data_IF_927844125454
#
_entry.id   IF_927844125454
#
_cell.length_a   1.000
_cell.length_b   1.000
_cell.length_c   1.000
_cell.angle_alpha   90.00
_cell.angle_beta   90.00
_cell.angle_gamma   90.00
#
_symmetry.space_group_name_H-M   'P 1'
#
loop_
_entity.id
_entity.type
_entity.pdbx_description
1 polymer ?
#
# COMPACT_ATOMS: atom_id res chain seq x y z
N UNK A 1 71.54 -17.04 21.08
CA UNK A 1 71.47 -17.18 19.56
C UNK A 1 71.10 -15.68 19.50
N UNK A 2 70.34 -14.99 17.82
CA UNK A 2 69.99 -13.60 18.03
C UNK A 2 68.66 -13.21 19.03
N UNK A 3 68.21 -11.97 19.49
CA UNK A 3 68.62 -10.45 18.18
C UNK A 3 67.48 -10.12 17.39
N UNK A 4 66.86 -9.16 17.42
CA UNK A 4 66.82 -7.74 18.43
C UNK A 4 65.80 -7.03 18.19
N UNK A 5 65.00 -6.12 18.87
CA UNK A 5 64.58 -4.85 18.79
C UNK A 5 63.74 -4.25 17.53
N UNK A 6 63.25 -3.09 18.09
CA UNK A 6 62.65 -2.64 18.95
C UNK A 6 61.71 -1.05 18.00
N UNK A 7 61.05 -0.63 19.06
CA UNK A 7 59.73 0.73 19.01
C UNK A 7 60.12 1.48 18.62
N UNK A 8 59.42 2.86 17.91
CA UNK A 8 59.50 3.86 18.51
C UNK A 8 60.50 5.08 17.41
N UNK A 9 59.78 6.24 17.04
CA UNK A 9 59.90 7.14 17.26
C UNK A 9 61.16 7.91 16.40
N UNK A 10 60.33 8.75 14.97
CA UNK A 10 60.79 10.55 14.73
C UNK A 10 61.64 10.51 13.99
N UNK A 11 61.69 11.72 12.95
CA UNK A 11 62.19 12.45 12.29
C UNK A 11 61.35 13.10 10.74
N UNK A 12 61.53 14.29 10.42
CA UNK A 12 62.35 15.26 9.57
C UNK A 12 62.69 15.07 8.52
N UNK A 13 62.69 15.62 7.09
CA UNK A 13 62.41 16.95 7.37
C UNK A 13 62.07 17.20 5.02
N UNK A 14 61.65 18.11 4.76
CA UNK A 14 60.51 19.57 4.51
C UNK A 14 60.40 19.79 3.29
N UNK A 15 59.62 20.94 3.25
CA UNK A 15 59.25 21.66 2.18
C UNK A 15 57.99 21.43 1.72
N UNK A 16 56.95 22.37 1.54
CA UNK A 16 56.86 23.82 1.35
C UNK A 16 55.80 24.39 1.92
N UNK A 17 56.09 25.82 2.53
CA UNK A 17 55.21 26.66 2.83
C UNK A 17 54.01 27.11 1.83
N UNK A 18 52.71 27.35 2.66
CA UNK A 18 52.14 28.44 3.61
C UNK A 18 52.12 29.65 2.99
N UNK A 19 51.11 30.62 3.18
CA UNK A 19 50.04 30.43 4.13
C UNK A 19 48.49 31.11 3.32
N UNK A 20 47.35 31.05 3.99
CA UNK A 20 46.38 31.82 4.49
C UNK A 20 46.71 32.79 5.88
N UNK A 21 45.86 33.76 5.52
CA UNK A 21 45.62 34.50 6.70
C UNK A 21 45.73 36.33 6.75
N UNK A 22 45.30 37.50 7.03
CA UNK A 22 44.24 37.62 7.89
C UNK A 22 43.53 39.01 7.32
N UNK A 23 42.43 38.96 8.05
CA UNK A 23 42.24 40.72 8.26
C UNK A 23 42.31 41.59 7.73
N UNK A 24 40.48 42.43 7.37
CA UNK A 24 40.75 44.02 7.54
C UNK A 24 40.90 44.58 8.68
N UNK A 25 41.32 46.11 8.70
CA UNK A 25 39.50 46.96 9.13
C UNK A 25 40.19 48.02 8.05
N UNK A 26 39.06 48.71 8.78
CA UNK A 26 38.78 50.64 7.65
C UNK A 26 39.57 51.64 8.68
N UNK A 27 39.85 52.80 7.14
CA UNK A 27 39.35 53.86 8.16
C UNK A 27 40.71 55.40 7.21
N UNK A 28 39.81 56.00 6.77
CA UNK A 28 40.30 57.57 6.90
C UNK A 28 41.66 58.20 6.59
N UNK A 29 41.81 58.89 5.47
CA UNK A 29 43.13 60.27 5.22
C UNK A 29 42.79 60.44 4.24
N UNK A 30 42.16 61.53 3.87
CA UNK A 30 42.96 63.30 3.56
C UNK A 30 44.22 63.34 2.85
N UNK A 31 44.53 63.70 1.74
CA UNK A 31 45.55 64.76 1.06
C UNK A 31 43.88 65.40 0.08
N UNK A 32 44.11 66.67 -0.02
CA UNK A 32 44.99 68.08 -0.39
C UNK A 32 44.40 68.28 -1.45
N UNK A 33 43.34 69.19 -2.34
CA UNK A 33 42.50 70.43 -1.79
C UNK A 33 43.83 70.97 -2.92
N UNK A 34 43.31 71.71 -3.81
CA UNK A 34 43.90 72.49 -4.33
C UNK A 34 42.41 73.88 -5.46
N UNK A 35 42.85 74.81 -4.81
CA UNK A 35 41.64 76.30 -5.24
C UNK A 35 40.85 76.30 -5.66
N UNK A 36 40.02 76.97 -4.62
CA UNK A 36 38.71 77.22 -4.64
C UNK A 36 38.69 78.76 -4.39
N UNK A 37 38.45 79.40 -5.72
CA UNK A 37 37.92 80.93 -6.21
C UNK A 37 36.87 80.63 -6.38
N UNK A 38 35.92 82.16 -6.14
CA UNK A 38 34.69 82.84 -5.26
C UNK A 38 33.73 83.06 -6.97
N UNK A 39 32.54 82.31 -6.06
CA UNK A 39 31.10 82.58 -7.15
C UNK A 39 30.72 84.80 -6.59
N UNK A 40 29.82 85.02 -7.23
CA UNK A 40 28.38 84.63 -8.58
C UNK A 40 27.97 85.30 -9.18
N UNK A 41 27.28 84.62 -10.11
CA UNK A 41 25.94 84.96 -10.81
C UNK A 41 25.55 84.39 -11.98
N UNK A 42 24.15 83.49 -12.24
CA UNK A 42 22.63 84.24 -11.93
C UNK A 42 22.22 82.81 -11.97
N UNK A 43 20.46 82.63 -11.57
CA UNK A 43 19.95 81.45 -11.57
C UNK A 43 19.64 81.52 -12.52
N UNK A 44 19.75 80.51 -13.88
CA UNK A 44 18.80 80.65 -15.00
C UNK A 44 17.72 79.41 -14.28
N UNK A 45 16.99 80.56 -14.70
CA UNK A 45 15.31 80.50 -14.39
C UNK A 45 14.88 78.94 -15.62
N UNK A 46 14.37 77.97 -15.64
CA UNK A 46 13.77 77.16 -16.52
C UNK A 46 14.51 75.79 -17.13
N UNK A 47 15.99 75.38 -16.41
CA UNK A 47 16.65 74.13 -16.81
C UNK A 47 15.45 72.88 -16.24
N UNK A 48 14.81 72.50 -17.35
CA UNK A 48 13.69 71.13 -17.05
C UNK A 48 14.58 70.21 -17.45
N UNK A 49 15.12 69.35 -16.30
CA UNK A 49 16.03 68.59 -16.52
C UNK A 49 14.82 67.14 -17.37
N UNK A 50 14.57 67.26 -18.40
CA UNK A 50 13.85 65.64 -19.16
C UNK A 50 14.63 64.64 -18.91
N UNK A 51 14.32 63.77 -18.56
CA UNK A 51 14.93 62.34 -18.44
C UNK A 51 15.18 61.51 -20.11
N UNK A 52 15.97 61.03 -19.97
CA UNK A 52 17.04 60.99 -21.55
C UNK A 52 15.62 59.61 -21.87
N UNK A 53 14.42 60.38 -22.74
CA UNK A 53 13.52 59.27 -23.27
C UNK A 53 13.68 58.85 -24.90
N UNK A 54 15.64 59.03 -24.88
CA UNK A 54 16.06 57.67 -25.86
C UNK A 54 15.92 56.32 -25.49
N UNK A 55 15.92 56.02 -24.05
CA UNK A 55 15.78 54.86 -23.75
C UNK A 55 14.52 54.53 -23.67
N UNK A 56 13.41 54.78 -23.89
CA UNK A 56 12.11 54.30 -24.26
C UNK A 56 11.70 54.72 -25.53
N UNK A 57 12.49 54.44 -27.05
CA UNK A 57 12.39 54.42 -28.25
C UNK A 57 12.90 53.46 -28.78
N UNK A 58 13.76 52.72 -27.93
CA UNK A 58 14.27 51.04 -28.83
C UNK A 58 13.17 50.60 -29.40
N UNK A 59 13.11 50.25 -30.63
CA UNK A 59 12.37 48.92 -30.83
C UNK A 59 12.01 47.75 -29.74
N UNK A 60 10.73 47.86 -29.15
CA UNK A 60 10.33 46.71 -28.70
C UNK A 60 10.42 45.26 -29.06
N UNK A 61 10.75 44.96 -30.68
CA UNK A 61 10.65 43.92 -31.34
C UNK A 61 11.97 42.85 -31.28
N UNK A 62 11.37 41.85 -30.16
CA UNK A 62 12.79 40.88 -29.75
C UNK A 62 13.92 40.27 -30.86
N UNK A 63 14.95 40.61 -30.54
CA UNK A 63 15.81 39.79 -31.85
C UNK A 63 15.55 38.49 -31.71
N UNK A 64 15.34 38.43 -33.51
CA UNK A 64 15.01 36.94 -34.20
C UNK A 64 15.44 35.95 -33.50
N UNK A 65 16.24 35.91 -33.27
CA UNK A 65 17.16 34.76 -31.89
C UNK A 65 15.69 34.27 -30.52
N UNK A 66 15.57 35.81 -29.95
CA UNK A 66 15.24 35.57 -28.83
C UNK A 66 13.32 35.27 -29.24
N UNK A 67 13.04 35.17 -30.44
CA UNK A 67 11.83 34.67 -31.11
C UNK A 67 11.79 33.67 -31.01
N UNK A 68 12.84 33.21 -31.91
CA UNK A 68 12.52 31.92 -31.95
C UNK A 68 13.03 30.77 -30.82
N UNK A 69 13.51 31.59 -29.67
CA UNK A 69 13.78 31.06 -28.78
C UNK A 69 12.46 30.63 -27.52
N UNK A 70 11.31 31.70 -27.19
CA UNK A 70 10.43 31.60 -27.01
C UNK A 70 9.11 31.16 -27.58
N UNK A 71 9.40 31.03 -29.33
CA UNK A 71 8.61 29.92 -29.97
C UNK A 71 8.85 28.06 -29.44
N UNK A 72 10.24 28.13 -29.54
CA UNK A 72 10.71 26.79 -28.79
C UNK A 72 9.97 26.35 -27.28
N UNK A 73 10.16 27.39 -26.58
CA UNK A 73 10.10 27.18 -25.55
C UNK A 73 8.51 27.58 -25.26
N UNK A 74 7.67 28.00 -25.82
CA UNK A 74 5.86 27.70 -25.92
C UNK A 74 5.95 26.44 -26.55
N UNK A 75 6.20 25.83 -27.78
CA UNK A 75 6.12 24.61 -27.88
C UNK A 75 6.67 23.24 -26.80
N UNK A 76 7.82 23.38 -26.32
CA UNK A 76 8.35 22.79 -24.86
C UNK A 76 7.54 22.76 -23.74
N UNK A 77 6.50 23.69 -23.34
CA UNK A 77 5.22 23.59 -22.64
C UNK A 77 4.37 23.40 -23.09
N UNK A 78 3.81 23.32 -23.98
CA UNK A 78 2.32 22.77 -25.02
C UNK A 78 2.87 21.31 -24.66
N UNK A 79 3.71 20.98 -24.91
CA UNK A 79 4.15 19.13 -24.98
C UNK A 79 4.16 18.81 -23.40
N UNK A 80 4.97 19.12 -22.28
CA UNK A 80 5.27 19.12 -21.21
C UNK A 80 3.69 19.10 -20.62
N UNK A 81 2.77 20.43 -20.59
CA UNK A 81 1.13 20.36 -20.26
C UNK A 81 0.53 19.55 -20.70
N UNK A 82 0.30 19.11 -22.05
CA UNK A 82 -0.24 18.17 -22.35
C UNK A 82 -0.21 16.75 -21.87
N UNK A 83 1.31 16.14 -21.75
CA UNK A 83 1.71 14.94 -20.90
C UNK A 83 1.24 14.59 -19.60
N UNK A 84 0.80 16.10 -18.73
CA UNK A 84 0.77 16.27 -17.74
C UNK A 84 -0.55 16.20 -17.04
N UNK A 85 -1.48 16.71 -18.28
CA UNK A 85 -2.98 16.71 -18.70
C UNK A 85 -3.40 15.38 -18.65
N UNK A 86 -2.56 15.28 -19.71
CA UNK A 86 -2.94 13.19 -19.66
C UNK A 86 -2.62 12.42 -18.79
N UNK A 87 -1.36 12.18 -18.07
CA UNK A 87 -1.45 11.96 -17.04
C UNK A 87 -2.42 12.01 -15.57
N UNK A 88 -2.81 13.38 -15.68
CA UNK A 88 -4.35 13.48 -14.61
C UNK A 88 -5.46 13.15 -15.18
N UNK A 89 -5.68 13.30 -16.64
CA UNK A 89 -7.21 12.72 -17.23
C UNK A 89 -7.10 11.20 -16.74
N UNK A 90 -5.85 10.32 -16.91
CA UNK A 90 -5.50 9.09 -16.65
C UNK A 90 -6.00 8.37 -15.45
N UNK A 91 -4.92 9.39 -14.27
CA UNK A 91 -5.29 8.75 -13.53
C UNK A 91 -6.84 9.13 -12.58
N UNK A 92 -7.40 10.35 -13.27
CA UNK A 92 -8.74 10.98 -12.49
C UNK A 92 -9.93 10.72 -12.76
N UNK A 93 -9.79 10.14 -14.26
CA UNK A 93 -11.13 9.81 -14.80
C UNK A 93 -10.83 8.26 -15.44
N UNK A 94 -9.89 8.03 -16.01
CA UNK A 94 -9.27 6.26 -16.56
C UNK A 94 -9.47 5.46 -15.42
N UNK A 95 -8.58 5.85 -14.90
CA UNK A 95 -7.67 4.40 -13.94
C UNK A 95 -9.13 4.46 -12.93
N UNK A 96 -9.79 4.74 -12.66
CA UNK A 96 -11.31 4.19 -11.17
C UNK A 96 -12.44 3.37 -12.46
N UNK A 97 -12.64 3.21 -13.60
CA UNK A 97 -13.11 3.24 -14.44
C UNK A 97 -12.42 1.65 -15.01
N UNK A 98 -11.31 1.48 -15.04
CA UNK A 98 -10.41 0.23 -15.23
C UNK A 98 -10.35 -0.74 -13.94
N UNK A 99 -10.36 -0.05 -12.81
CA UNK A 99 -10.28 -0.59 -11.56
C UNK A 99 -11.75 -1.45 -11.28
N UNK A 100 -13.14 -0.66 -11.41
CA UNK A 100 -14.24 -1.26 -11.05
C UNK A 100 -14.33 -2.36 -12.64
N UNK A 101 -13.56 -1.88 -13.51
CA UNK A 101 -13.96 -3.37 -14.67
C UNK A 101 -12.69 -4.69 -13.89
N UNK A 102 -11.91 -4.28 -13.53
CA UNK A 102 -11.16 -5.54 -12.73
C UNK A 102 -11.56 -6.31 -11.91
N UNK A 103 -12.05 -5.06 -10.85
CA UNK A 103 -13.25 -5.95 -9.45
C UNK A 103 -13.96 -6.54 -10.05
N UNK A 104 -14.48 -6.32 -11.36
CA UNK A 104 -15.92 -6.70 -11.67
C UNK A 104 -15.46 -8.10 -12.30
N UNK A 105 -14.60 -7.96 -13.16
CA UNK A 105 -14.25 -9.28 -13.82
C UNK A 105 -13.79 -10.47 -12.69
N UNK A 106 -12.90 -9.91 -11.42
CA UNK A 106 -12.91 -11.09 -10.21
C UNK A 106 -13.79 -11.32 -9.20
N UNK A 107 -14.66 -10.75 -9.05
CA UNK A 107 -15.70 -10.63 -8.73
C UNK A 107 -16.90 -11.98 -9.51
N UNK A 108 -17.45 -12.00 -10.57
CA UNK A 108 -17.81 -13.03 -11.34
C UNK A 108 -16.79 -13.80 -12.49
N UNK A 109 -15.27 -13.89 -11.57
CA UNK A 109 -14.87 -15.00 -12.29
C UNK A 109 -15.29 -16.26 -11.54
N UNK A 110 -15.31 -17.64 -12.56
CA UNK A 110 -15.86 -19.14 -12.23
C UNK A 110 -14.53 -19.49 -11.48
N UNK A 111 -14.34 -19.46 -9.72
CA UNK A 111 -13.33 -20.50 -8.91
C UNK A 111 -14.87 -20.74 -8.14
N UNK A 112 -14.57 -22.09 -7.68
CA UNK A 112 -14.70 -22.55 -6.45
C UNK A 112 -14.04 -22.25 -5.31
N UNK A 113 -14.73 -22.15 -4.30
CA UNK A 113 -14.21 -22.11 -3.03
C UNK A 113 -13.67 -23.17 -2.23
N UNK A 114 -14.45 -24.63 -3.08
CA UNK A 114 -14.22 -26.15 -2.42
C UNK A 114 -14.15 -26.42 -0.57
N UNK A 115 -15.55 -25.58 0.00
CA UNK A 115 -15.15 -25.62 1.26
C UNK A 115 -15.44 -27.12 1.97
N UNK A 116 -14.34 -27.33 2.55
CA UNK A 116 -14.03 -28.94 3.28
C UNK A 116 -15.20 -28.88 4.09
N UNK A 117 -15.92 -29.87 4.01
CA UNK A 117 -17.27 -29.84 5.77
C UNK A 117 -15.96 -30.41 6.76
N UNK A 118 -15.87 -29.30 7.96
CA UNK A 118 -15.10 -29.20 9.05
C UNK A 118 -15.84 -30.52 9.90
N UNK A 119 -16.65 -30.99 10.18
CA UNK A 119 -16.73 -32.29 10.86
C UNK A 119 -16.39 -33.55 10.54
N UNK A 120 -15.87 -33.46 9.39
CA UNK A 120 -14.87 -34.75 8.36
C UNK A 120 -13.49 -34.78 8.86
N UNK A 121 -13.05 -33.28 9.25
CA UNK A 121 -11.52 -32.65 9.58
C UNK A 121 -11.64 -33.05 10.92
N UNK A 122 -12.41 -32.95 11.58
CA UNK A 122 -12.58 -33.24 13.63
C UNK A 122 -11.85 -34.22 14.14
N UNK A 123 -12.17 -35.59 13.43
CA UNK A 123 -11.12 -36.69 14.20
C UNK A 123 -9.87 -37.06 13.45
N UNK A 124 -9.41 -36.57 12.72
CA UNK A 124 -8.17 -36.26 11.41
C UNK A 124 -7.05 -35.60 12.56
N UNK A 125 -6.20 -35.93 12.59
CA UNK A 125 -4.88 -35.07 13.26
C UNK A 125 -4.46 -34.38 11.57
N UNK A 126 -3.52 -33.51 12.50
CA UNK A 126 -2.99 -32.29 11.57
C UNK A 126 -2.56 -32.97 10.37
N UNK A 127 -1.18 -33.88 10.06
CA UNK A 127 -0.59 -34.23 9.04
C UNK A 127 -1.66 -35.18 7.93
N UNK A 128 -2.64 -35.96 8.78
CA UNK A 128 -3.55 -36.40 7.35
C UNK A 128 -4.63 -34.99 6.97
N UNK A 129 -4.88 -34.06 7.85
CA UNK A 129 -6.10 -33.06 7.08
C UNK A 129 -4.81 -32.13 6.24
N UNK A 130 -3.91 -32.32 6.15
CA UNK A 130 -3.14 -31.15 4.83
C UNK A 130 -2.45 -32.76 4.00
N UNK A 131 -2.60 -33.59 4.08
CA UNK A 131 -2.66 -34.57 3.15
C UNK A 131 -3.80 -34.34 2.19
N UNK A 132 -4.94 -34.48 3.08
CA UNK A 132 -6.27 -34.21 2.38
C UNK A 132 -6.50 -33.22 1.55
N UNK A 133 -5.83 -31.98 1.94
CA UNK A 133 -5.87 -30.73 0.83
C UNK A 133 -4.90 -31.16 0.32
N UNK A 134 -4.18 -31.64 0.03
CA UNK A 134 -2.87 -32.37 -0.67
C UNK A 134 -3.47 -32.89 -1.89
N UNK A 135 -4.15 -33.77 -1.68
CA UNK A 135 -4.92 -34.71 -2.04
C UNK A 135 -6.15 -34.11 -3.33
N UNK A 136 -6.79 -32.96 -2.69
CA UNK A 136 -7.87 -31.94 -3.41
C UNK A 136 -7.15 -31.29 -4.53
N UNK A 137 -5.61 -31.44 -4.13
CA UNK A 137 -5.34 -30.67 -5.20
C UNK A 137 -5.01 -28.66 -5.13
N UNK A 138 -5.26 -28.81 -3.65
CA UNK A 138 -5.42 -27.28 -3.22
C UNK A 138 -3.95 -26.64 -3.32
N UNK A 139 -4.16 -25.35 -3.64
CA UNK A 139 -2.99 -24.75 -3.73
C UNK A 139 -2.85 -23.31 -2.21
N UNK A 140 -1.81 -23.94 -1.30
CA UNK A 140 -2.03 -23.69 0.29
C UNK A 140 -0.64 -22.43 0.96
N UNK A 141 -1.22 -21.90 1.07
CA UNK A 141 -0.50 -20.56 1.90
C UNK A 141 -0.30 -21.04 3.51
N UNK A 142 0.52 -21.68 3.80
CA UNK A 142 0.76 -21.61 5.39
C UNK A 142 1.41 -21.04 6.09
N UNK A 143 0.00 -19.84 6.85
CA UNK A 143 0.82 -18.66 7.44
C UNK A 143 1.22 -19.32 8.71
N UNK A 144 0.64 -20.70 9.45
CA UNK A 144 1.51 -21.39 10.50
C UNK A 144 2.05 -22.37 10.06
N UNK A 145 2.94 -23.30 9.76
CA UNK A 145 3.19 -24.27 9.12
C UNK A 145 3.42 -25.67 10.52
N UNK A 146 2.97 -26.30 9.80
CA UNK A 146 2.83 -27.77 10.69
C UNK A 146 3.98 -28.00 11.85
N UNK A 147 3.67 -28.58 12.73
CA UNK A 147 4.79 -28.33 13.48
C UNK A 147 5.42 -27.37 14.19
N UNK A 148 5.05 -26.03 13.63
CA UNK A 148 5.71 -24.95 14.32
C UNK A 148 5.09 -24.71 15.88
N UNK A 149 3.41 -25.34 15.98
CA UNK A 149 3.21 -24.97 17.35
C UNK A 149 3.15 -26.44 17.88
N UNK A 150 4.36 -25.69 19.58
CA UNK A 150 4.67 -27.03 20.44
C UNK A 150 3.20 -27.67 20.94
N UNK A 151 2.14 -27.19 20.64
CA UNK A 151 0.72 -27.18 21.53
C UNK A 151 -0.29 -28.23 20.03
N UNK A 152 0.45 -28.29 19.23
CA UNK A 152 -0.25 -28.67 18.15
C UNK A 152 -0.82 -27.67 16.94
N UNK A 153 -1.85 -27.61 15.55
CA UNK A 153 -2.49 -27.20 15.06
C UNK A 153 -1.14 -26.59 14.21
N UNK A 154 -2.14 -25.71 13.31
CA UNK A 154 -1.66 -25.14 12.22
C UNK A 154 -2.98 -23.56 11.45
N UNK A 155 -2.17 -23.09 10.45
CA UNK A 155 -3.01 -21.63 10.02
C UNK A 155 -2.71 -22.05 8.73
N UNK A 156 -3.78 -21.84 7.39
CA UNK A 156 -3.02 -22.38 6.09
C UNK A 156 -4.20 -21.45 5.39
N UNK A 157 -4.27 -21.00 3.93
CA UNK A 157 -5.22 -20.26 3.03
C UNK A 157 -5.04 -20.18 1.73
N UNK A 158 -6.33 -21.47 1.75
CA UNK A 158 -6.47 -21.69 0.40
C UNK A 158 -6.97 -21.11 -0.35
N UNK A 159 -5.56 -20.71 -1.77
CA UNK A 159 -5.71 -19.74 -2.82
C UNK A 159 -6.56 -19.99 -3.88
N UNK A 160 -7.00 -19.05 -4.39
CA UNK A 160 -8.11 -19.12 -5.78
C UNK A 160 -7.16 -19.85 -6.75
N UNK A 161 -7.55 -20.57 -7.76
CA UNK A 161 -6.88 -21.43 -8.64
C UNK A 161 -6.04 -20.97 -9.60
N UNK A 162 -6.22 -19.77 -9.80
CA UNK A 162 -5.62 -18.64 -10.81
C UNK A 162 -4.75 -17.54 -10.19
N UNK A 163 -4.29 -18.18 -8.69
CA UNK A 163 -3.62 -16.76 -7.96
C UNK A 163 -2.16 -17.68 -7.58
N UNK A 164 -1.51 -17.55 -8.02
CA UNK A 164 0.06 -18.22 -7.63
C UNK A 164 0.79 -17.41 -6.40
N UNK A 165 1.23 -18.86 -5.54
CA UNK A 165 1.74 -18.82 -3.84
C UNK A 165 2.35 -17.29 -4.08
N UNK A 166 3.63 -17.19 -4.99
CA UNK A 166 4.14 -15.43 -4.73
C UNK A 166 3.32 -14.47 -5.06
N UNK A 167 2.21 -14.57 -5.82
CA UNK A 167 1.43 -13.16 -5.99
C UNK A 167 0.71 -13.43 -4.11
N UNK A 168 0.08 -14.25 -4.28
CA UNK A 168 -0.36 -14.15 -2.80
C UNK A 168 -0.03 -13.95 -1.94
N UNK A 169 1.25 -14.40 -1.39
CA UNK A 169 2.47 -14.19 -0.69
C UNK A 169 2.94 -12.62 -0.78
N UNK A 170 2.98 -11.80 -1.70
CA UNK A 170 3.38 -10.68 -1.70
C UNK A 170 2.13 -9.44 -1.45
N UNK A 171 0.82 -9.71 -2.05
CA UNK A 171 -0.65 -9.12 -1.75
C UNK A 171 -0.57 -9.63 0.10
N UNK A 172 -0.46 -11.06 0.51
CA UNK A 172 -0.76 -10.88 2.13
C UNK A 172 0.25 -9.73 3.46
N UNK A 173 1.67 -10.02 2.34
CA UNK A 173 2.75 -8.58 2.73
C UNK A 173 2.20 -7.50 3.12
N UNK A 174 1.60 -6.99 1.78
CA UNK A 174 1.32 -5.82 1.78
C UNK A 174 -0.66 -5.80 2.91
N UNK A 175 -0.94 -6.71 2.81
CA UNK A 175 -1.92 -6.83 3.63
C UNK A 175 -3.25 -6.34 3.24
N UNK A 176 -4.68 -7.16 3.55
CA UNK A 176 -5.60 -6.75 2.42
C UNK A 176 -6.63 -5.49 2.54
N UNK A 177 -6.08 -4.50 3.80
CA UNK A 177 -6.69 -3.60 3.80
C UNK A 177 -5.79 -2.14 3.27
N UNK A 178 -4.37 -2.69 2.76
CA UNK A 178 -3.83 -1.76 1.98
C UNK A 178 -3.64 -2.07 0.43
N UNK A 179 -4.87 -2.89 -0.46
CA UNK A 179 -4.44 -3.41 -1.27
C UNK A 179 -6.19 -2.27 -1.75
N UNK A 180 -5.92 -2.26 -3.48
CA UNK A 180 -7.52 -2.33 -4.15
C UNK A 180 -8.22 -2.90 -4.08
N UNK A 181 -9.24 -2.51 -4.05
CA UNK A 181 -10.66 -3.51 -4.40
C UNK A 181 -10.58 -4.84 -5.22
N UNK A 182 -10.08 -4.46 -6.02
CA UNK A 182 -9.86 -5.69 -7.35
C UNK A 182 -8.80 -6.07 -7.09
N UNK A 183 -7.39 -5.91 -6.27
CA UNK A 183 -6.63 -7.16 -5.72
C UNK A 183 -7.15 -7.66 -5.09
N UNK A 184 -7.70 -7.04 -3.82
CA UNK A 184 -8.82 -7.74 -2.86
C UNK A 184 -9.66 -8.86 -3.13
N UNK A 185 -10.55 -8.54 -4.19
CA UNK A 185 -11.35 -9.69 -4.79
C UNK A 185 -10.63 -10.50 -5.82
N UNK A 186 -9.30 -10.28 -6.12
CA UNK A 186 -8.56 -11.75 -6.53
C UNK A 186 -8.33 -12.66 -5.89
N UNK A 187 -7.64 -11.83 -4.90
CA UNK A 187 -7.29 -12.98 -3.64
C UNK A 187 -8.48 -13.47 -2.71
N UNK A 188 -9.65 -12.74 -2.31
CA UNK A 188 -10.80 -13.58 -1.57
C UNK A 188 -11.43 -14.03 -2.09
N UNK A 189 -12.17 -13.84 -3.42
CA UNK A 189 -13.24 -14.97 -4.06
C UNK A 189 -12.81 -16.16 -4.43
N UNK A 190 -13.55 -17.23 -4.01
CA UNK A 190 -12.76 -18.73 -3.96
C UNK A 190 -11.52 -18.63 -3.03
N UNK A 191 -11.19 -18.33 -2.12
CA UNK A 191 -10.32 -18.58 -0.64
C UNK A 191 -10.98 -19.25 0.36
N UNK A 192 -10.46 -19.42 1.20
CA UNK A 192 -10.74 -19.76 2.69
C UNK A 192 -9.47 -19.71 3.48
N UNK A 193 -9.33 -18.90 4.54
CA UNK A 193 -8.27 -19.62 5.75
C UNK A 193 -8.93 -20.80 6.62
N UNK A 194 -7.61 -21.62 7.24
CA UNK A 194 -8.51 -22.61 8.00
C UNK A 194 -7.56 -22.45 9.35
N UNK A 195 -7.90 -22.03 10.31
CA UNK A 195 -7.46 -22.25 11.61
C UNK A 195 -7.34 -23.72 12.35
N UNK A 196 -6.28 -24.29 12.77
CA UNK A 196 -6.49 -25.66 13.58
C UNK A 196 -5.88 -25.47 14.95
N UNK A 197 -6.27 -25.40 15.89
CA UNK A 197 -5.92 -25.57 17.18
C UNK A 197 -6.09 -26.49 18.17
N UNK A 198 -5.19 -27.12 18.86
CA UNK A 198 -5.14 -27.98 19.46
C UNK A 198 -4.88 -28.02 21.24
N UNK A 199 -4.82 -26.74 21.81
CA UNK A 199 -4.10 -26.72 22.66
C UNK A 199 -5.61 -27.23 23.76
N UNK A 200 -6.79 -26.99 23.38
CA UNK A 200 -7.35 -27.56 24.67
C UNK A 200 -8.92 -28.06 24.14
N UNK A 201 -8.37 -28.73 23.92
CA UNK A 201 -9.85 -29.89 22.86
C UNK A 201 -8.85 -29.53 21.22
N UNK A 202 -10.17 -29.71 20.24
CA UNK A 202 -9.88 -29.61 18.53
C UNK A 202 -10.83 -28.07 18.42
N UNK A 203 -10.40 -27.73 18.18
CA UNK A 203 -10.78 -26.51 17.25
C UNK A 203 -10.79 -25.91 15.98
N UNK A 204 -11.73 -25.99 15.16
CA UNK A 204 -11.43 -25.88 13.66
C UNK A 204 -11.91 -24.42 13.28
N UNK A 205 -11.53 -23.39 13.07
CA UNK A 205 -12.17 -22.07 12.27
C UNK A 205 -11.69 -22.10 11.15
N UNK A 206 -12.87 -21.90 9.68
CA UNK A 206 -12.42 -21.50 8.80
C UNK A 206 -13.04 -20.53 8.28
N UNK A 207 -12.68 -19.47 7.93
CA UNK A 207 -13.05 -18.15 6.99
C UNK A 207 -12.99 -17.76 5.95
N UNK A 208 -13.73 -16.97 4.96
CA UNK A 208 -14.29 -16.71 3.62
C UNK A 208 -14.92 -15.75 3.78
N UNK A 209 -14.85 -15.26 2.63
CA UNK A 209 -15.45 -14.20 1.78
C UNK A 209 -16.59 -14.50 1.02
N UNK A 210 -17.86 -14.36 1.16
CA UNK A 210 -19.24 -14.79 0.15
C UNK A 210 -19.41 -13.44 -0.55
N UNK A 211 -19.07 -13.39 -1.76
CA UNK A 211 -19.84 -12.36 -2.45
C UNK A 211 -20.90 -12.65 -3.58
N UNK A 212 -21.40 -13.57 -3.11
CA UNK A 212 -22.61 -14.00 -3.12
C UNK A 212 -23.87 -13.92 -2.62
N UNK A 213 -23.70 -13.68 -1.71
CA UNK A 213 -25.02 -13.79 -0.68
C UNK A 213 -25.17 -11.89 -0.44
N UNK A 214 -26.88 -11.63 -0.28
CA UNK A 214 -27.51 -10.69 -0.05
C UNK A 214 -27.65 -9.88 1.08
N UNK A 215 -27.28 -11.04 2.24
CA UNK A 215 -27.27 -10.26 3.19
C UNK A 215 -26.82 -12.00 4.15
N UNK A 216 -26.67 -11.51 5.82
CA UNK A 216 -26.40 -12.55 6.84
C UNK A 216 -26.60 -13.55 6.91
N UNK A 217 -27.96 -14.02 6.53
CA UNK A 217 -29.06 -15.16 6.63
C UNK A 217 -28.89 -15.89 5.51
N UNK A 218 -28.64 -15.16 4.29
CA UNK A 218 -28.39 -16.16 2.76
C UNK A 218 -26.53 -16.73 3.07
N UNK A 219 -26.17 -15.70 3.54
CA UNK A 219 -24.77 -16.46 3.96
C UNK A 219 -24.59 -17.22 4.76
N UNK A 220 -25.44 -17.66 6.17
CA UNK A 220 -25.73 -18.39 7.26
C UNK A 220 -26.30 -19.88 6.50
N UNK A 221 -26.79 -19.38 5.70
CA UNK A 221 -27.56 -20.43 5.06
C UNK A 221 -26.62 -21.31 4.09
N UNK A 222 -26.01 -20.73 3.14
CA UNK A 222 -25.55 -21.45 1.95
C UNK A 222 -24.03 -22.31 2.56
N UNK A 223 -23.62 -21.31 3.99
CA UNK A 223 -22.80 -22.11 4.78
C UNK A 223 -22.95 -23.35 5.53
N UNK A 224 -24.14 -23.50 6.30
CA UNK A 224 -24.66 -24.30 6.67
C UNK A 224 -25.19 -25.49 5.56
N UNK A 225 -25.77 -25.03 4.41
CA UNK A 225 -25.23 -26.22 3.24
C UNK A 225 -24.32 -26.99 2.70
N UNK A 226 -23.32 -25.97 2.75
CA UNK A 226 -21.64 -26.39 2.30
C UNK A 226 -21.42 -27.08 3.67
N UNK A 227 -21.65 -26.95 4.69
CA UNK A 227 -21.23 -28.27 5.85
C UNK A 227 -22.16 -29.24 6.25
N UNK A 228 -23.20 -29.30 5.24
CA UNK A 228 -24.23 -30.47 5.48
C UNK A 228 -25.32 -30.27 6.80
N UNK A 229 -25.20 -29.38 7.31
CA UNK A 229 -26.13 -28.74 8.62
C UNK A 229 -27.04 -28.61 8.23
N UNK A 230 -28.32 -28.88 8.80
CA UNK A 230 -29.83 -28.58 8.71
C UNK A 230 -30.64 -28.02 9.96
N UNK A 231 -31.35 -27.20 9.07
CA UNK A 231 -32.05 -25.97 10.49
C UNK A 231 -32.51 -26.73 11.68
N UNK A 232 -32.63 -27.74 11.94
CA UNK A 232 -33.13 -28.28 12.66
C UNK A 232 -31.87 -28.79 13.91
N UNK A 233 -30.61 -28.50 13.56
CA UNK A 233 -29.93 -28.77 14.20
C UNK A 233 -29.51 -27.55 15.06
N UNK A 234 -30.14 -26.02 14.22
CA UNK A 234 -29.61 -24.34 15.48
C UNK A 234 -30.28 -25.34 16.43
N UNK A 235 -29.66 -24.54 17.50
CA UNK A 235 -29.84 -24.68 18.80
C UNK A 235 -30.02 -23.13 19.25
N UNK A 236 -29.62 -22.47 18.82
CA UNK A 236 -28.90 -20.91 19.24
C UNK A 236 -28.82 -20.17 18.28
N UNK A 237 -29.10 -18.85 18.35
CA UNK A 237 -29.04 -17.81 17.12
C UNK A 237 -29.71 -16.40 18.17
N UNK A 238 -28.54 -15.55 16.97
CA UNK A 238 -28.87 -13.99 17.22
C UNK A 238 -27.54 -13.10 16.73
N UNK A 239 -27.59 -11.82 17.19
CA UNK A 239 -26.62 -11.28 16.93
C UNK A 239 -25.66 -11.34 18.24
N UNK A 240 -24.20 -11.20 18.05
CA UNK A 240 -23.43 -11.33 19.10
C UNK A 240 -22.34 -9.82 19.21
N UNK A 241 -21.94 -9.49 20.98
CA UNK A 241 -21.55 -8.11 21.02
C UNK A 241 -20.43 -7.38 19.80
N UNK A 242 -19.76 -8.38 18.91
CA UNK A 242 -19.06 -7.77 17.89
C UNK A 242 -19.65 -7.52 16.52
N UNK A 243 -21.31 -7.63 16.61
CA UNK A 243 -22.01 -7.52 15.62
C UNK A 243 -22.36 -8.58 14.26
N UNK A 244 -21.81 -10.07 14.98
CA UNK A 244 -22.14 -10.90 13.75
C UNK A 244 -23.42 -11.29 14.09
N UNK A 245 -24.13 -11.70 12.97
CA UNK A 245 -25.63 -12.50 12.96
C UNK A 245 -24.46 -13.81 13.05
N UNK A 246 -25.61 -14.43 14.04
CA UNK A 246 -24.75 -16.45 13.93
C UNK A 246 -25.69 -17.02 14.24
N UNK A 247 -25.71 -18.45 13.80
CA UNK A 247 -26.56 -19.52 14.12
C UNK A 247 -25.81 -20.73 14.86
N UNK A 248 -26.13 -21.25 15.72
CA UNK A 248 -25.09 -22.51 16.08
C UNK A 248 -25.76 -23.55 17.01
N UNK A 249 -25.32 -24.83 17.19
CA UNK A 249 -25.89 -25.98 17.43
C UNK A 249 -24.96 -27.34 17.38
N UNK A 250 -25.44 -28.43 17.75
CA UNK A 250 -24.52 -29.53 17.81
C UNK A 250 -24.60 -30.92 16.71
N UNK A 251 -23.69 -31.13 15.92
CA UNK A 251 -23.94 -32.55 14.65
C UNK A 251 -22.66 -32.84 15.42
N UNK A 252 -22.78 -34.54 14.41
CA UNK A 252 -21.79 -35.47 14.96
C UNK A 252 -20.92 -35.65 16.26
N UNK A 253 -21.49 -34.64 17.34
CA UNK A 253 -21.14 -35.05 18.81
C UNK A 253 -20.23 -33.86 18.40
N UNK A 254 -19.88 -33.13 17.74
CA UNK A 254 -19.58 -31.60 18.03
C UNK A 254 -20.50 -30.41 18.17
N UNK A 255 -19.53 -29.23 19.19
CA UNK A 255 -20.22 -28.46 18.82
C UNK A 255 -20.00 -27.32 17.91
N UNK A 256 -20.92 -26.75 16.74
CA UNK A 256 -20.14 -25.84 15.56
C UNK A 256 -21.45 -24.20 15.42
N UNK A 257 -21.03 -23.75 15.06
CA UNK A 257 -21.06 -21.95 14.93
C UNK A 257 -20.57 -21.17 13.84
N UNK A 258 -21.79 -20.90 13.21
CA UNK A 258 -21.40 -20.52 11.71
C UNK A 258 -21.87 -18.38 12.22
N UNK A 259 -20.92 -17.82 11.91
CA UNK A 259 -21.29 -16.31 12.23
C UNK A 259 -20.60 -15.79 11.52
N UNK A 260 -21.09 -14.95 10.92
CA UNK A 260 -21.40 -13.76 9.69
C UNK A 260 -21.68 -11.88 10.09
N UNK A 261 -20.41 -11.54 9.56
CA UNK A 261 -20.72 -10.20 9.60
C UNK A 261 -20.19 -9.02 7.85
N UNK A 262 -20.86 -7.76 7.80
CA UNK A 262 -20.47 -7.59 6.47
C UNK A 262 -19.37 -7.89 6.33
N UNK A 263 -18.52 -7.62 4.84
CA UNK A 263 -16.84 -7.68 4.94
C UNK A 263 -16.11 -6.71 4.95
N UNK A 264 -16.91 -5.06 5.18
CA UNK A 264 -16.45 -4.10 5.03
C UNK A 264 -15.87 -3.22 6.57
N UNK A 265 -17.04 -4.66 7.74
CA UNK A 265 -16.18 -4.93 9.01
C UNK A 265 -14.95 -5.01 9.39
N UNK A 266 -14.46 -6.27 8.61
CA UNK A 266 -13.21 -6.86 8.96
C UNK A 266 -11.91 -6.09 7.38
N UNK A 267 -12.57 -5.99 6.39
CA UNK A 267 -11.55 -5.37 5.61
C UNK A 267 -12.14 -3.72 5.34
N UNK A 268 -11.80 -2.83 5.66
CA UNK A 268 -11.80 -1.53 5.18
C UNK A 268 -11.03 -0.99 3.95
N UNK A 269 -10.76 -2.08 2.71
CA UNK A 269 -10.92 -1.66 1.64
C UNK A 269 -12.04 -1.05 0.36
N UNK A 270 -11.57 0.16 0.14
CA UNK A 270 -12.91 0.98 -0.35
C UNK A 270 -13.26 0.36 -1.64
N UNK A 271 -14.45 -0.04 -2.45
CA UNK A 271 -14.75 -0.08 -3.25
C UNK A 271 -15.25 -1.93 -3.55
N UNK A 272 -15.34 -3.02 -2.54
CA UNK A 272 -15.52 -4.16 -2.97
C UNK A 272 -17.50 -3.57 -2.29
N UNK A 273 -18.37 -5.16 -3.08
CA UNK A 273 -19.54 -4.80 -2.94
C UNK A 273 -19.87 -5.18 -1.31
N UNK A 274 -21.16 -4.12 -1.03
CA UNK A 274 -21.51 -3.50 0.09
C UNK A 274 -22.03 -4.76 0.48
N UNK A 275 -22.92 -5.80 -0.06
CA UNK A 275 -23.52 -7.27 0.27
C UNK A 275 -22.53 -7.92 0.58
N UNK A 276 -21.46 -8.13 0.21
CA UNK A 276 -20.28 -9.17 0.61
C UNK A 276 -19.94 -9.41 2.12
N UNK A 277 -20.36 -10.62 2.11
CA UNK A 277 -19.82 -10.92 3.86
C UNK A 277 -18.48 -11.53 4.17
N UNK A 278 -18.38 -11.61 5.48
CA UNK A 278 -17.13 -12.25 5.85
C UNK A 278 -17.96 -13.62 6.44
N UNK A 279 -17.86 -15.00 6.66
CA UNK A 279 -18.50 -15.66 6.85
C UNK A 279 -17.07 -16.59 7.98
N UNK A 280 -17.68 -16.67 9.12
CA UNK A 280 -16.95 -17.75 9.90
C UNK A 280 -17.80 -19.21 10.45
N UNK A 281 -17.18 -20.19 10.30
CA UNK A 281 -17.69 -21.47 10.70
C UNK A 281 -16.34 -22.03 11.25
N UNK A 282 -17.21 -22.41 12.58
CA UNK A 282 -16.43 -22.94 13.80
C UNK A 282 -16.96 -24.13 13.87
N UNK A 283 -15.83 -25.22 14.24
CA UNK A 283 -16.05 -26.99 14.97
C UNK A 283 -15.22 -26.60 16.33
N UNK A 284 -16.04 -27.28 16.95
CA UNK A 284 -15.41 -27.89 18.34
C UNK A 284 -16.09 -28.84 19.44
N UNK A 285 -14.80 -29.81 19.44
CA UNK A 285 -14.80 -31.30 20.32
C UNK A 285 -13.23 -31.32 21.06
#
# INVERSE_FOLDING_TARGET
MEAKHSKSSAGKHAGDAAPADEKAPAAHGRAAAEQREERPAEPQEGSVRYLDGKGLRRPLDPPQLVQRGMAAFALVAVVVGGWLLFQWVDRVYLAPAGEQEALQRNLTREVSADIPVLSSLMPLDDAAMMQTFTDAGFTLYERVPLGTNAEGGFDVVKLPSDVPLEEAGLLYLQGINNISAASAAKLLNGSWDLEVSRKSGTVLRLHYADFTATDADSAIFSAMESQGLDSTMVTDSGVDDAGNTYQAGTADGYTWRISVIGLSEVYKSSGLPATAQYVGIRFTG
#
